data_IF_704551136924
#
_entry.id   IF_704551136924
#
_cell.length_a   1.000
_cell.length_b   1.000
_cell.length_c   1.000
_cell.angle_alpha   90.00
_cell.angle_beta   90.00
_cell.angle_gamma   90.00
#
_symmetry.space_group_name_H-M   'P 1'
#
loop_
_entity.id
_entity.type
_entity.pdbx_description
1 polymer ?
#
# COMPACT_ATOMS: atom_id res chain seq x y z
N UNK A 1 -4.63 -18.20 -3.19
CA UNK A 1 -4.58 -17.15 -2.22
C UNK A 1 -3.88 -16.93 -1.63
N UNK A 2 -2.72 -15.81 -1.33
CA UNK A 2 -1.25 -16.30 -0.07
C UNK A 2 -1.89 -14.81 0.87
N UNK A 3 -1.63 -15.64 2.22
CA UNK A 3 -1.64 -14.39 3.26
C UNK A 3 -0.45 -14.04 3.87
N UNK A 4 0.39 -12.91 3.82
CA UNK A 4 1.25 -12.54 4.52
C UNK A 4 1.45 -12.41 5.94
N UNK A 5 2.03 -12.43 7.17
CA UNK A 5 1.61 -12.37 8.24
C UNK A 5 2.37 -10.83 8.63
N UNK A 6 1.57 -9.89 9.48
CA UNK A 6 2.29 -8.95 9.90
C UNK A 6 3.30 -9.51 10.80
N UNK A 7 4.91 -9.08 10.66
CA UNK A 7 5.93 -8.73 11.36
C UNK A 7 6.15 -7.45 12.24
N UNK A 8 7.53 -7.51 12.76
CA UNK A 8 7.92 -6.71 13.46
C UNK A 8 8.20 -5.91 12.89
N UNK A 9 9.17 -6.13 11.28
CA UNK A 9 9.85 -5.84 10.36
C UNK A 9 9.15 -5.25 9.26
N UNK A 10 8.00 -5.35 9.04
CA UNK A 10 7.02 -5.44 8.37
C UNK A 10 6.06 -4.01 8.70
N UNK A 11 5.50 -4.57 10.27
CA UNK A 11 5.21 -3.04 11.04
C UNK A 11 6.12 -1.92 10.63
N UNK A 12 7.87 -1.79 10.78
CA UNK A 12 8.71 -1.13 11.16
C UNK A 12 8.77 0.16 9.60
N UNK A 13 8.87 -0.84 8.48
CA UNK A 13 9.03 -0.64 7.05
C UNK A 13 7.39 0.61 7.04
N UNK A 14 6.54 -0.03 7.53
CA UNK A 14 5.43 0.67 7.17
C UNK A 14 5.19 1.96 8.05
N UNK A 15 5.72 1.79 9.19
CA UNK A 15 5.42 3.12 9.54
C UNK A 15 6.45 4.40 9.65
N UNK A 16 7.95 3.26 8.77
CA UNK A 16 8.76 4.68 8.41
C UNK A 16 8.26 4.94 7.16
N UNK A 17 7.47 4.75 6.22
CA UNK A 17 6.62 5.17 4.76
C UNK A 17 5.81 6.20 5.55
N UNK A 18 4.65 5.57 6.70
CA UNK A 18 3.72 6.43 6.94
C UNK A 18 4.74 7.83 7.43
N UNK A 19 5.37 7.45 8.58
CA UNK A 19 6.05 9.14 8.98
C UNK A 19 6.33 9.97 7.59
N UNK A 20 7.17 9.34 6.93
CA UNK A 20 7.60 9.91 5.76
C UNK A 20 6.73 10.49 4.38
N UNK A 21 5.16 9.84 4.26
CA UNK A 21 4.41 10.89 4.25
C UNK A 21 3.16 11.46 4.99
N UNK A 22 3.21 12.02 5.77
CA UNK A 22 2.79 13.38 6.63
C UNK A 22 2.06 14.58 5.53
N UNK A 23 2.37 14.23 4.54
CA UNK A 23 1.38 15.17 3.30
C UNK A 23 0.49 14.36 2.80
N UNK A 24 0.23 13.40 3.19
CA UNK A 24 -0.45 12.39 3.00
C UNK A 24 -1.91 11.89 3.57
N UNK A 25 -2.34 11.33 3.20
CA UNK A 25 -4.23 10.95 4.10
C UNK A 25 -3.66 9.49 4.02
N UNK A 26 -2.61 9.12 3.63
CA UNK A 26 -2.38 7.55 3.95
C UNK A 26 -2.46 6.36 5.29
N UNK A 27 -3.22 5.84 5.51
CA UNK A 27 -3.20 5.16 6.97
C UNK A 27 -1.66 3.74 6.99
N UNK A 28 -1.41 3.17 7.75
CA UNK A 28 -0.17 2.34 8.33
C UNK A 28 -0.60 1.39 7.61
N UNK A 29 -1.94 0.47 7.02
CA UNK A 29 -2.28 -0.29 6.61
C UNK A 29 -1.93 -0.16 5.12
N UNK A 30 -1.90 0.93 4.59
CA UNK A 30 -1.64 1.18 3.35
C UNK A 30 -0.25 1.56 2.71
N UNK A 31 0.28 2.22 3.82
CA UNK A 31 1.62 2.03 3.89
C UNK A 31 2.61 0.81 3.95
N UNK A 32 2.21 -0.20 4.79
CA UNK A 32 2.49 -1.55 5.07
C UNK A 32 1.95 -2.49 4.14
N UNK A 33 0.80 -2.02 2.98
CA UNK A 33 0.30 -3.06 2.02
C UNK A 33 1.49 -2.64 0.68
N UNK A 34 1.41 -1.13 0.65
CA UNK A 34 2.34 -0.59 -0.74
C UNK A 34 3.92 -1.24 -0.55
N UNK A 35 4.47 -1.02 0.72
CA UNK A 35 5.90 -1.85 0.96
C UNK A 35 5.89 -3.43 0.42
N UNK A 36 4.77 -3.85 0.83
CA UNK A 36 4.59 -5.64 0.82
C UNK A 36 4.62 -5.73 -0.57
N UNK A 37 3.47 -4.81 -1.57
CA UNK A 37 3.82 -4.92 -3.21
C UNK A 37 4.89 -4.97 -3.50
N UNK A 38 5.50 -3.65 -3.34
CA UNK A 38 6.91 -3.38 -3.54
C UNK A 38 8.09 -4.77 -3.42
N UNK A 39 7.92 -5.16 -2.39
CA UNK A 39 9.06 -6.33 -2.21
C UNK A 39 8.55 -7.53 -3.32
N UNK A 40 7.36 -7.63 -3.70
CA UNK A 40 7.13 -8.97 -4.09
C UNK A 40 6.71 -8.37 -5.65
N UNK A 41 7.37 -7.05 -5.85
CA UNK A 41 7.44 -6.71 -7.12
C UNK A 41 6.24 -6.69 -8.06
N UNK A 42 5.27 -6.57 -7.50
CA UNK A 42 3.39 -6.17 -7.69
C UNK A 42 2.86 -4.88 -8.20
N UNK A 43 2.65 -4.56 -9.23
CA UNK A 43 2.06 -3.30 -9.42
C UNK A 43 0.62 -2.90 -9.84
N UNK A 44 -0.39 -3.77 -9.82
CA UNK A 44 -1.76 -3.60 -9.30
C UNK A 44 -2.47 -3.70 -7.89
N UNK A 45 -3.51 -3.32 -8.45
CA UNK A 45 -3.78 -3.29 -6.76
C UNK A 45 -5.63 -3.04 -7.13
N UNK A 46 -5.94 -4.34 -6.08
CA UNK A 46 -7.53 -4.59 -6.02
C UNK A 46 -7.71 -3.87 -4.85
N UNK A 47 -8.01 -2.24 -4.97
CA UNK A 47 -8.76 -1.59 -4.30
C UNK A 47 -9.70 -0.47 -5.08
N UNK A 48 -10.47 0.19 -4.04
CA UNK A 48 -11.15 1.43 -4.49
C UNK A 48 -10.10 2.87 -4.01
N UNK A 49 -9.34 2.27 -3.43
CA UNK A 49 -8.34 3.80 -2.37
C UNK A 49 -7.44 4.03 -3.39
N UNK A 50 -7.64 5.55 -3.81
CA UNK A 50 -6.69 6.20 -4.60
C UNK A 50 -5.34 6.53 -4.11
N UNK A 51 -4.96 5.84 -2.72
CA UNK A 51 -3.79 6.23 -2.07
C UNK A 51 -3.13 5.28 -3.21
N UNK A 52 -3.20 4.70 -3.70
CA UNK A 52 -2.12 3.58 -4.33
C UNK A 52 -1.80 4.09 -4.99
N UNK A 53 -2.75 4.96 -6.35
CA UNK A 53 -2.47 5.86 -7.35
C UNK A 53 -1.22 6.46 -7.05
N UNK A 54 -0.83 7.59 -6.03
CA UNK A 54 -0.09 8.43 -5.51
C UNK A 54 0.84 7.93 -5.73
N UNK A 55 0.95 6.47 -5.15
CA UNK A 55 2.44 5.66 -5.27
C UNK A 55 2.89 5.12 -6.69
N UNK A 56 2.43 5.33 -7.33
CA UNK A 56 2.47 4.64 -8.72
C UNK A 56 1.98 3.04 -8.86
N UNK A 57 0.95 2.75 -8.31
CA UNK A 57 0.03 1.59 -8.31
C UNK A 57 -1.08 1.84 -9.19
N UNK A 58 -0.85 0.70 -10.54
CA UNK A 58 -2.34 0.54 -10.86
C UNK A 58 -3.58 -0.05 -10.52
N UNK A 59 -4.55 0.75 -9.94
CA UNK A 59 -5.97 0.40 -9.42
C UNK A 59 -6.85 -0.41 -10.40
N UNK A 60 -7.13 -1.89 -9.93
CA UNK A 60 -7.80 -2.38 -10.77
C UNK A 60 -9.79 -2.05 -10.72
N UNK A 61 -9.75 -1.90 -9.58
CA UNK A 61 -11.03 -1.25 -9.27
C UNK A 61 -11.59 -0.26 -9.92
N UNK A 62 -12.09 -0.37 -11.52
CA UNK A 62 -13.00 1.19 -12.09
C UNK A 62 -14.07 1.24 -11.23
N UNK A 63 -13.97 2.72 -10.78
CA UNK A 63 -15.38 3.06 -10.51
C UNK A 63 -16.39 3.25 -11.71
N UNK A 64 -17.64 2.46 -11.73
CA UNK A 64 -18.72 2.70 -12.42
C UNK A 64 -19.25 3.68 -12.06
N UNK A 65 -19.16 4.65 -13.26
CA UNK A 65 -19.97 6.32 -13.24
C UNK A 65 -21.08 6.25 -13.39
#
# INVERSE_FOLDING_TARGET
MTVLPQTRDTFLRGLELYLKRGDKEYSLTDCTSMNTMRSMSLSEALTNDHHFEQEGFTILIKKQG
#
